data_IF_124100007208
#
_entry.id   IF_124100007208
#
_cell.length_a   1.000
_cell.length_b   1.000
_cell.length_c   1.000
_cell.angle_alpha   90.00
_cell.angle_beta   90.00
_cell.angle_gamma   90.00
#
_symmetry.space_group_name_H-M   'P 1'
#
loop_
_entity.id
_entity.type
_entity.pdbx_description
1 polymer ?
#
# COMPACT_ATOMS: atom_id res chain seq x y z
N UNK A 1 37.42 43.36 -11.50
CA UNK A 1 37.95 41.75 -11.88
C UNK A 1 38.48 41.35 -10.34
N UNK A 2 37.72 40.26 -10.20
CA UNK A 2 37.01 38.92 -10.93
C UNK A 2 36.36 38.21 -9.67
N UNK A 3 35.40 37.41 -10.34
CA UNK A 3 34.26 36.54 -9.76
C UNK A 3 34.22 36.05 -8.44
N UNK A 4 32.89 35.73 -8.19
CA UNK A 4 32.56 35.12 -7.21
C UNK A 4 32.93 33.75 -7.50
N UNK A 5 32.97 32.39 -6.36
CA UNK A 5 32.85 31.28 -6.61
C UNK A 5 33.78 30.09 -7.53
N UNK A 6 34.34 29.36 -6.68
CA UNK A 6 34.62 27.79 -7.21
C UNK A 6 34.75 27.31 -5.92
N UNK A 7 34.28 27.00 -4.77
CA UNK A 7 34.00 25.70 -4.05
C UNK A 7 33.94 24.62 -4.63
N UNK A 8 35.23 23.96 -5.18
CA UNK A 8 35.27 22.75 -5.10
C UNK A 8 34.99 21.67 -4.19
N UNK A 9 34.01 20.99 -4.14
CA UNK A 9 33.46 20.21 -3.49
C UNK A 9 34.08 18.81 -3.57
N UNK A 10 34.91 18.44 -3.31
CA UNK A 10 35.54 16.92 -3.60
C UNK A 10 34.39 16.59 -2.17
N UNK A 11 33.43 15.51 -2.02
CA UNK A 11 33.12 14.53 -1.02
C UNK A 11 32.97 13.27 -2.11
N UNK A 12 33.18 12.53 -2.26
CA UNK A 12 32.38 11.27 -2.86
C UNK A 12 31.44 10.62 -1.57
N UNK A 13 30.37 10.81 -2.13
CA UNK A 13 29.39 10.17 -1.48
C UNK A 13 28.39 9.25 -2.33
N UNK A 14 28.35 8.27 -2.68
CA UNK A 14 27.59 7.24 -3.33
C UNK A 14 25.57 7.54 -3.22
N UNK A 15 25.43 7.92 -4.24
CA UNK A 15 23.74 7.76 -3.71
C UNK A 15 22.95 7.27 -5.01
N UNK A 16 23.11 5.95 -4.65
CA UNK A 16 21.96 5.25 -5.23
C UNK A 16 20.90 5.17 -6.37
N UNK A 17 21.42 4.74 -7.60
CA UNK A 17 20.43 4.62 -8.38
C UNK A 17 19.56 3.48 -8.19
N UNK A 18 18.12 4.09 -8.37
CA UNK A 18 16.84 3.47 -8.31
C UNK A 18 16.81 2.39 -9.43
N UNK A 19 17.66 2.44 -10.19
CA UNK A 19 18.10 2.08 -11.41
C UNK A 19 18.56 -0.11 -11.12
N UNK A 20 19.09 -0.20 -9.47
CA UNK A 20 19.37 -1.56 -9.02
C UNK A 20 18.30 -2.48 -8.20
N UNK A 21 17.41 -1.95 -8.02
CA UNK A 21 16.45 -2.17 -7.27
C UNK A 21 15.84 -3.17 -7.99
N UNK A 22 16.00 -3.51 -9.46
CA UNK A 22 15.01 -4.39 -10.26
C UNK A 22 15.83 -5.43 -10.82
N UNK A 23 17.51 -5.39 -10.42
CA UNK A 23 18.30 -6.96 -10.21
C UNK A 23 16.79 -7.86 -9.87
N UNK A 24 16.53 -8.38 -10.50
CA UNK A 24 15.56 -9.55 -10.56
C UNK A 24 15.42 -10.19 -9.06
N UNK A 25 15.01 -10.10 -8.10
CA UNK A 25 14.83 -11.40 -6.88
C UNK A 25 14.27 -12.37 -7.72
N UNK A 26 15.12 -13.26 -7.74
CA UNK A 26 14.47 -14.47 -7.79
C UNK A 26 13.40 -15.03 -7.25
N UNK A 27 12.26 -14.81 -7.62
CA UNK A 27 10.92 -15.37 -7.41
C UNK A 27 11.10 -16.96 -6.62
N UNK A 28 12.38 -17.66 -7.41
CA UNK A 28 12.39 -18.55 -6.63
C UNK A 28 13.53 -18.98 -5.93
N UNK A 29 15.01 -17.99 -5.84
CA UNK A 29 15.43 -17.88 -5.05
C UNK A 29 15.08 -16.88 -3.29
N UNK A 30 14.06 -16.41 -3.51
CA UNK A 30 13.19 -16.11 -2.27
C UNK A 30 12.12 -17.05 -2.11
N UNK A 31 11.39 -17.90 -2.94
CA UNK A 31 11.18 -19.03 -1.99
C UNK A 31 11.87 -20.10 -1.32
N UNK A 32 13.09 -20.22 -2.02
CA UNK A 32 14.09 -20.96 -1.03
C UNK A 32 14.81 -20.64 -0.09
N UNK A 33 14.78 -18.89 0.29
CA UNK A 33 15.30 -18.44 1.49
C UNK A 33 14.55 -18.27 2.60
N UNK A 34 12.98 -17.62 1.96
CA UNK A 34 12.30 -17.49 3.25
C UNK A 34 10.95 -18.87 3.41
N UNK A 35 11.62 -19.96 4.12
CA UNK A 35 11.31 -21.01 4.75
C UNK A 35 10.45 -20.81 6.31
N UNK A 36 10.09 -21.80 7.23
CA UNK A 36 9.31 -21.53 8.34
C UNK A 36 10.21 -21.30 9.28
N UNK A 37 11.47 -21.71 9.03
CA UNK A 37 12.59 -21.54 9.95
C UNK A 37 13.37 -20.23 9.92
N UNK A 38 13.41 -19.62 8.83
CA UNK A 38 13.83 -18.45 8.80
C UNK A 38 12.63 -17.42 9.44
N UNK A 39 11.66 -17.83 8.98
CA UNK A 39 10.44 -17.05 9.64
C UNK A 39 10.42 -17.28 11.08
N UNK A 40 10.76 -18.24 11.42
CA UNK A 40 10.80 -18.44 13.32
C UNK A 40 11.40 -17.65 13.77
N UNK A 41 13.07 -17.95 13.07
CA UNK A 41 14.46 -17.42 13.73
C UNK A 41 13.98 -15.66 13.63
N UNK A 42 13.48 -15.38 12.84
CA UNK A 42 12.81 -13.70 12.67
C UNK A 42 12.26 -13.39 13.87
N UNK A 43 11.36 -14.30 14.19
CA UNK A 43 10.21 -14.11 15.46
C UNK A 43 11.13 -14.12 16.92
N UNK A 44 11.91 -14.95 16.71
CA UNK A 44 12.70 -15.06 17.85
C UNK A 44 13.38 -14.06 18.01
N UNK A 45 14.11 -13.52 17.55
CA UNK A 45 14.98 -12.34 17.38
C UNK A 45 13.96 -11.13 17.34
N UNK A 46 13.20 -10.77 17.12
CA UNK A 46 11.97 -10.10 17.64
C UNK A 46 10.91 -10.04 19.13
N UNK A 47 10.89 -11.71 19.68
CA UNK A 47 10.42 -11.77 20.74
C UNK A 47 11.97 -11.07 21.79
N UNK A 48 13.13 -11.59 21.68
CA UNK A 48 14.08 -11.59 22.48
C UNK A 48 15.32 -9.68 22.25
N UNK A 49 14.50 -8.89 21.17
CA UNK A 49 15.41 -8.14 20.62
C UNK A 49 15.07 -6.93 22.11
N UNK A 50 14.53 -6.82 22.98
CA UNK A 50 14.36 -6.21 24.26
C UNK A 50 13.56 -6.49 25.44
N UNK A 51 14.21 -7.72 25.32
CA UNK A 51 14.54 -8.19 27.07
C UNK A 51 14.05 -7.25 28.20
N UNK A 52 15.44 -6.24 27.92
CA UNK A 52 15.76 -5.56 28.95
C UNK A 52 14.53 -4.64 29.49
N UNK A 53 14.01 -3.73 28.03
CA UNK A 53 12.99 -3.07 28.02
C UNK A 53 11.63 -3.73 28.53
N UNK A 54 11.54 -4.74 28.12
CA UNK A 54 10.43 -6.00 28.79
C UNK A 54 10.39 -5.82 30.64
N UNK A 55 11.76 -6.02 30.64
CA UNK A 55 12.15 -6.35 32.24
C UNK A 55 11.96 -5.28 33.24
N UNK A 56 12.18 -3.97 32.36
CA UNK A 56 12.14 -2.47 32.72
C UNK A 56 10.65 -2.37 33.15
N UNK A 57 9.53 -2.80 31.99
CA UNK A 57 8.07 -2.54 32.04
C UNK A 57 7.36 -3.76 32.97
N UNK A 58 7.74 -5.06 33.28
CA UNK A 58 7.58 -5.43 34.23
C UNK A 58 7.16 -5.06 35.61
N UNK A 59 8.50 -4.15 36.08
CA UNK A 59 8.93 -3.69 37.16
C UNK A 59 8.77 -1.86 37.13
N UNK A 60 7.60 -1.47 36.63
CA UNK A 60 6.70 -0.55 36.06
C UNK A 60 6.15 -0.29 37.17
N UNK A 61 5.92 0.58 38.21
CA UNK A 61 5.29 1.21 39.33
C UNK A 61 4.55 2.20 38.68
N UNK A 62 3.53 2.93 38.16
CA UNK A 62 2.82 3.98 37.82
C UNK A 62 2.49 4.84 38.71
N UNK A 63 2.35 5.83 38.88
CA UNK A 63 1.90 6.92 40.23
C UNK A 63 0.92 7.60 39.55
N UNK A 64 -0.46 7.63 40.06
CA UNK A 64 -1.30 8.26 39.65
C UNK A 64 -1.72 9.46 40.63
N UNK A 65 -1.63 10.36 40.48
CA UNK A 65 -1.29 12.05 41.53
C UNK A 65 -2.97 12.83 40.96
N UNK A 66 -3.97 12.54 40.57
CA UNK A 66 -4.67 13.28 40.07
C UNK A 66 -6.04 12.48 40.35
N UNK A 67 -7.16 13.33 40.54
CA UNK A 67 -8.70 12.73 40.89
C UNK A 67 -9.05 11.89 39.39
N UNK A 68 -9.12 10.51 39.49
CA UNK A 68 -9.50 10.24 38.16
C UNK A 68 -11.06 10.00 38.04
N UNK A 69 -11.43 10.42 37.01
CA UNK A 69 -12.85 10.78 36.64
C UNK A 69 -13.65 9.05 36.59
N UNK A 70 -15.01 8.99 36.80
CA UNK A 70 -15.63 7.99 36.71
C UNK A 70 -15.51 7.01 35.31
N UNK A 71 -15.48 7.89 34.68
CA UNK A 71 -15.27 7.08 33.02
C UNK A 71 -13.86 6.08 32.77
N UNK A 72 -12.78 7.09 34.12
CA UNK A 72 -11.14 5.78 34.15
C UNK A 72 -11.34 5.41 35.30
N UNK A 73 -12.21 4.16 35.38
CA UNK A 73 -12.27 3.37 36.56
C UNK A 73 -12.37 1.95 36.24
N UNK A 74 -12.20 1.49 34.80
CA UNK A 74 -12.30 0.29 34.07
C UNK A 74 -11.90 0.37 32.53
N UNK A 75 -11.15 -0.38 32.33
CA UNK A 75 -10.34 -0.78 30.58
C UNK A 75 -11.40 -1.58 29.94
N UNK A 76 -12.09 -2.16 30.71
CA UNK A 76 -13.55 -3.36 30.13
C UNK A 76 -14.52 -3.01 29.59
N UNK A 77 -14.87 -0.94 29.77
CA UNK A 77 -16.34 -0.45 29.03
C UNK A 77 -16.14 -0.01 28.17
N UNK A 78 -16.70 -1.03 27.06
CA UNK A 78 -17.02 -0.44 25.85
C UNK A 78 -18.78 -0.55 25.68
N UNK A 79 -18.92 0.64 26.04
CA UNK A 79 -20.33 1.41 26.16
C UNK A 79 -21.17 1.04 27.18
N UNK A 80 -20.86 1.10 28.37
CA UNK A 80 -21.26 0.51 28.89
C UNK A 80 -22.62 1.63 29.62
N UNK A 81 -23.78 1.08 29.55
CA UNK A 81 -24.61 1.76 30.24
C UNK A 81 -24.51 2.45 31.65
N UNK A 82 -23.74 1.83 32.11
CA UNK A 82 -23.59 1.57 33.48
C UNK A 82 -22.76 3.13 33.78
N UNK A 83 -21.63 3.06 33.29
CA UNK A 83 -21.15 4.39 32.71
C UNK A 83 -21.34 5.90 32.52
N UNK A 84 -22.39 5.31 31.40
CA UNK A 84 -23.24 6.44 31.39
C UNK A 84 -24.39 6.71 32.25
N UNK A 85 -24.91 5.83 33.33
CA UNK A 85 -25.33 6.14 34.09
C UNK A 85 -24.77 6.70 35.47
N UNK A 86 -23.48 6.63 35.84
CA UNK A 86 -22.41 6.94 36.91
C UNK A 86 -21.92 8.43 36.23
N UNK A 87 -22.21 8.61 35.11
CA UNK A 87 -21.72 9.54 34.53
C UNK A 87 -22.86 11.00 34.54
N UNK A 88 -23.82 10.28 33.93
CA UNK A 88 -25.36 11.49 33.91
C UNK A 88 -25.90 11.53 35.82
N UNK A 89 -25.35 10.63 36.55
CA UNK A 89 -25.78 10.92 37.60
C UNK A 89 -24.50 11.89 38.71
N UNK A 90 -23.82 12.59 37.67
CA UNK A 90 -22.77 13.72 38.06
C UNK A 90 -22.73 14.86 36.79
N UNK A 91 -23.72 14.74 36.10
CA UNK A 91 -23.94 15.52 35.22
C UNK A 91 -23.45 15.69 34.09
N UNK A 92 -22.37 15.09 33.85
CA UNK A 92 -21.85 14.51 32.62
C UNK A 92 -22.30 13.43 31.32
N UNK A 93 -21.90 14.03 30.94
CA UNK A 93 -22.19 12.59 29.34
C UNK A 93 -20.57 12.05 28.60
N UNK A 94 -20.85 10.72 28.46
CA UNK A 94 -19.57 9.92 27.64
C UNK A 94 -19.88 11.01 26.44
N UNK A 95 -18.47 10.83 25.66
CA UNK A 95 -18.25 11.86 24.10
C UNK A 95 -18.48 10.41 23.13
N UNK A 96 -19.07 9.91 22.95
CA UNK A 96 -18.87 8.37 21.33
C UNK A 96 -18.35 9.20 20.52
N UNK A 97 -18.38 10.26 20.14
CA UNK A 97 -17.85 10.68 18.69
C UNK A 97 -16.73 10.88 18.90
N UNK A 98 -16.10 11.04 17.45
CA UNK A 98 -14.58 10.90 16.79
C UNK A 98 -13.59 11.68 17.94
N UNK A 99 -12.25 11.35 17.85
CA UNK A 99 -11.05 12.16 18.66
C UNK A 99 -10.87 13.51 17.49
N UNK A 100 -11.03 14.61 18.45
CA UNK A 100 -10.85 16.04 17.96
C UNK A 100 -9.11 16.18 17.73
N UNK A 101 -9.01 16.98 17.25
CA UNK A 101 -7.48 17.00 17.03
C UNK A 101 -6.81 17.73 18.35
N UNK A 102 -7.24 18.52 18.93
CA UNK A 102 -7.06 18.99 20.62
C UNK A 102 -7.06 17.62 21.46
N UNK A 103 -8.15 17.09 21.28
CA UNK A 103 -8.09 15.47 22.30
C UNK A 103 -6.93 14.61 21.46
N UNK A 104 -5.92 14.66 20.51
CA UNK A 104 -4.98 14.03 20.32
C UNK A 104 -3.94 14.42 20.88
N UNK A 105 -3.90 16.59 20.55
CA UNK A 105 -2.84 16.82 21.38
C UNK A 105 -2.79 16.98 22.42
N UNK A 106 -3.97 16.74 23.44
CA UNK A 106 -3.89 16.42 24.78
C UNK A 106 -2.93 15.15 25.20
N UNK A 107 -3.30 13.40 23.82
CA UNK A 107 -3.00 12.37 24.34
C UNK A 107 -1.50 12.00 24.12
N UNK A 108 -1.16 13.08 23.22
CA UNK A 108 0.25 13.15 22.78
C UNK A 108 0.99 13.94 23.78
N UNK A 109 0.60 14.80 24.04
CA UNK A 109 1.48 15.62 25.21
C UNK A 109 1.60 14.69 26.84
N UNK A 110 0.47 14.23 27.07
CA UNK A 110 0.70 12.81 28.32
C UNK A 110 1.19 12.05 27.44
N UNK A 111 1.54 11.10 27.16
CA UNK A 111 2.26 10.62 26.10
C UNK A 111 3.98 10.71 26.91
N UNK A 112 4.49 12.41 25.85
CA UNK A 112 5.37 13.05 25.84
C UNK A 112 5.50 13.11 27.61
N UNK A 113 5.13 13.39 28.88
CA UNK A 113 5.24 13.84 30.07
C UNK A 113 5.25 11.89 30.50
N UNK A 114 4.46 11.22 30.34
CA UNK A 114 5.24 9.30 30.76
C UNK A 114 6.55 9.15 30.22
N UNK A 115 7.31 9.62 28.40
CA UNK A 115 8.21 9.61 28.29
C UNK A 115 9.36 10.04 28.96
N UNK A 116 9.06 10.91 30.03
CA UNK A 116 10.29 11.81 30.57
C UNK A 116 10.21 11.67 31.80
N UNK A 117 9.07 10.76 32.40
CA UNK A 117 8.70 10.64 34.08
C UNK A 117 9.11 9.11 33.99
N UNK A 118 9.09 7.97 33.33
CA UNK A 118 9.07 7.02 32.98
C UNK A 118 10.46 6.50 32.46
N UNK A 119 11.05 7.10 31.56
CA UNK A 119 12.48 6.82 30.78
C UNK A 119 12.31 5.86 29.42
N UNK A 120 10.61 6.24 28.91
CA UNK A 120 10.39 5.16 27.63
C UNK A 120 10.74 6.08 26.56
N UNK A 121 10.95 5.53 25.20
CA UNK A 121 11.11 6.67 24.29
C UNK A 121 9.96 6.41 23.31
N UNK A 122 9.77 4.63 23.18
CA UNK A 122 9.03 4.32 22.20
C UNK A 122 7.58 3.83 22.64
N UNK A 123 6.79 4.22 21.40
CA UNK A 123 5.22 4.10 22.05
C UNK A 123 5.40 2.03 21.86
N UNK A 124 5.95 1.70 21.39
CA UNK A 124 5.48 0.32 20.59
C UNK A 124 5.33 -0.69 21.51
N UNK A 125 6.10 -0.17 23.09
CA UNK A 125 6.19 -1.33 24.19
C UNK A 125 5.12 -1.37 24.68
N UNK A 126 4.05 -0.45 25.07
CA UNK A 126 2.81 0.17 25.31
C UNK A 126 1.92 -0.28 24.20
N UNK A 127 1.89 -0.89 22.90
CA UNK A 127 0.76 -1.41 22.09
C UNK A 127 0.52 -2.09 22.53
N UNK A 128 -0.70 -3.01 21.99
CA UNK A 128 -1.39 -4.17 21.92
C UNK A 128 -0.89 -4.86 21.46
N UNK A 129 -0.33 -6.22 21.83
CA UNK A 129 0.20 -7.93 21.45
C UNK A 129 1.55 -7.74 21.65
N UNK A 130 2.72 -5.94 22.11
CA UNK A 130 3.72 -6.63 22.21
C UNK A 130 4.17 -6.99 23.51
N UNK A 131 3.75 -6.90 24.64
CA UNK A 131 3.82 -7.14 26.20
C UNK A 131 2.80 -8.38 26.32
N UNK A 132 2.80 -9.38 27.00
CA UNK A 132 1.97 -10.32 28.01
C UNK A 132 1.42 -9.94 29.14
N UNK A 133 0.36 -10.17 29.25
CA UNK A 133 -0.10 -9.78 30.48
C UNK A 133 0.48 -9.82 31.95
N UNK A 134 1.65 -10.75 31.28
CA UNK A 134 2.68 -11.18 33.01
C UNK A 134 3.92 -10.29 32.38
N UNK A 135 4.22 -9.53 31.99
CA UNK A 135 5.22 -8.32 31.22
C UNK A 135 4.25 -6.84 31.93
N UNK A 136 2.82 -7.02 31.42
CA UNK A 136 1.91 -5.46 31.76
C UNK A 136 0.64 -6.18 31.83
N UNK A 137 0.96 -5.99 33.59
CA UNK A 137 -0.35 -6.34 33.80
C UNK A 137 -1.51 -5.18 33.53
N UNK A 138 -2.83 -5.99 34.02
CA UNK A 138 -3.77 -5.39 33.94
C UNK A 138 -3.84 -3.98 34.89
N UNK A 139 -3.50 -4.01 35.43
CA UNK A 139 -3.00 -3.07 37.06
C UNK A 139 -2.65 -1.89 36.56
N UNK A 140 -1.32 -1.94 36.14
CA UNK A 140 -0.22 -1.06 35.37
C UNK A 140 -0.67 -0.59 34.41
N UNK A 141 -1.65 -1.79 33.73
CA UNK A 141 -1.99 -0.74 32.50
C UNK A 141 -3.01 0.36 32.46
N UNK A 142 -4.03 0.52 33.58
CA UNK A 142 -4.82 0.72 33.95
C UNK A 142 -4.13 2.02 34.09
N UNK A 143 -3.83 1.94 34.73
CA UNK A 143 -3.00 3.38 35.90
C UNK A 143 -2.13 4.10 34.74
N UNK A 144 -1.05 3.09 33.58
CA UNK A 144 -0.59 3.80 32.51
C UNK A 144 -1.98 4.96 31.56
N UNK A 145 -3.24 3.94 31.09
CA UNK A 145 -3.94 4.47 30.56
C UNK A 145 -4.94 5.95 31.18
N UNK A 146 -4.57 5.63 32.49
CA UNK A 146 -5.35 6.79 33.12
C UNK A 146 -4.37 8.06 33.07
N UNK A 147 -3.00 7.79 32.77
CA UNK A 147 -2.23 9.07 32.89
C UNK A 147 -2.11 9.36 31.28
N UNK A 148 -2.61 9.02 30.48
CA UNK A 148 -2.88 8.75 29.23
C UNK A 148 -4.09 9.42 28.64
N UNK A 149 -5.27 9.42 29.68
CA UNK A 149 -6.19 9.62 29.93
C UNK A 149 -6.16 11.45 30.65
N UNK A 150 -5.37 11.62 30.94
CA UNK A 150 -5.18 13.38 32.05
C UNK A 150 -6.21 14.12 31.43
N UNK A 151 -7.23 15.23 31.37
CA UNK A 151 -7.97 16.37 30.60
C UNK A 151 -9.03 15.42 29.52
N UNK A 152 -9.10 14.18 29.36
CA UNK A 152 -9.75 13.88 28.56
C UNK A 152 -11.45 13.21 29.88
N UNK A 153 -11.98 13.79 30.58
CA UNK A 153 -12.53 13.46 31.55
C UNK A 153 -14.20 12.63 30.37
N UNK A 154 -14.49 12.70 29.84
CA UNK A 154 -15.54 12.74 28.79
C UNK A 154 -15.06 11.03 27.80
N UNK A 155 -13.91 10.78 27.72
CA UNK A 155 -13.80 9.77 27.39
C UNK A 155 -13.43 8.31 28.34
N UNK A 156 -14.16 7.05 28.01
CA UNK A 156 -13.16 5.87 28.48
C UNK A 156 -11.94 5.16 28.39
N UNK A 157 -11.63 5.02 28.96
CA UNK A 157 -9.84 4.46 29.07
C UNK A 157 -9.96 3.44 28.07
N UNK A 158 -11.00 2.53 27.83
CA UNK A 158 -10.81 1.65 26.29
C UNK A 158 -11.12 2.13 24.82
N UNK A 159 -11.38 3.53 24.98
CA UNK A 159 -11.24 4.51 23.90
C UNK A 159 -10.60 5.45 23.56
N UNK A 160 -9.46 5.90 25.02
CA UNK A 160 -8.62 6.36 25.10
C UNK A 160 -7.26 5.78 24.79
N UNK A 161 -7.40 3.77 24.96
CA UNK A 161 -6.12 3.06 24.64
C UNK A 161 -6.08 2.98 23.27
N UNK A 162 -7.56 2.83 22.55
CA UNK A 162 -7.54 2.10 20.75
C UNK A 162 -7.04 3.46 20.30
N UNK A 163 -7.17 4.55 21.08
CA UNK A 163 -7.27 6.03 20.62
C UNK A 163 -5.53 5.88 20.22
N UNK A 164 -4.47 5.82 21.41
CA UNK A 164 -3.25 5.80 21.66
C UNK A 164 -2.74 4.81 20.50
N UNK A 165 -3.42 3.47 20.21
CA UNK A 165 -3.05 2.98 19.28
C UNK A 165 -3.14 3.50 18.10
N UNK A 166 -3.98 3.93 17.71
CA UNK A 166 -4.17 4.34 16.44
C UNK A 166 -3.42 5.93 16.36
N UNK A 167 -2.75 6.24 16.57
CA UNK A 167 -1.61 7.25 16.75
C UNK A 167 -0.63 6.93 16.45
N UNK A 168 0.24 6.02 17.43
CA UNK A 168 1.24 5.15 17.57
C UNK A 168 1.83 4.35 16.91
N UNK A 169 0.61 2.93 16.56
CA UNK A 169 0.88 1.96 15.88
C UNK A 169 1.07 2.17 14.50
N UNK A 170 2.82 1.91 13.88
CA UNK A 170 3.21 1.59 12.86
C UNK A 170 2.96 0.60 12.28
N UNK A 171 1.28 0.52 12.04
CA UNK A 171 0.87 -0.49 11.53
C UNK A 171 1.05 -0.60 9.70
N UNK A 172 2.00 -1.84 8.91
CA UNK A 172 1.85 -1.59 8.30
C UNK A 172 0.67 -1.78 7.21
N UNK A 173 0.28 -0.56 6.50
CA UNK A 173 -1.04 -0.14 5.72
C UNK A 173 -0.76 -0.31 4.40
N UNK A 174 -2.16 -0.58 3.39
CA UNK A 174 -1.73 -0.89 2.20
C UNK A 174 -1.95 -2.49 1.67
N UNK A 175 -1.27 -2.77 0.94
CA UNK A 175 -0.92 -3.77 -0.20
C UNK A 175 0.03 -5.06 0.32
N UNK A 176 -0.40 -6.21 0.66
CA UNK A 176 0.38 -7.30 1.11
C UNK A 176 1.35 -7.08 -0.16
N UNK A 177 2.37 -7.82 -0.08
CA UNK A 177 4.03 -7.48 -0.63
C UNK A 177 4.15 -8.94 -0.67
N UNK A 178 5.04 -9.31 -1.37
CA UNK A 178 5.15 -10.88 -2.16
C UNK A 178 5.90 -11.86 -0.80
N UNK A 179 7.04 -10.55 -0.36
CA UNK A 179 7.63 -11.27 1.15
C UNK A 179 6.22 -11.76 1.88
N UNK A 180 5.87 -10.75 2.39
CA UNK A 180 4.69 -10.81 3.64
C UNK A 180 3.78 -11.80 3.11
N UNK A 181 3.48 -12.35 2.15
CA UNK A 181 2.49 -13.53 1.44
C UNK A 181 3.40 -14.97 1.83
N UNK A 182 4.89 -15.06 1.46
CA UNK A 182 5.51 -15.79 1.51
C UNK A 182 6.15 -16.57 2.95
N UNK A 183 5.69 -15.22 4.02
CA UNK A 183 6.04 -15.42 5.22
C UNK A 183 4.54 -15.99 5.76
N UNK A 184 3.21 -15.46 5.39
CA UNK A 184 1.98 -16.07 5.65
C UNK A 184 1.92 -17.41 5.00
N UNK A 185 2.67 -18.09 3.94
CA UNK A 185 2.30 -19.49 3.23
C UNK A 185 3.56 -20.01 4.71
N UNK A 186 4.73 -19.85 4.57
CA UNK A 186 5.53 -20.78 5.33
C UNK A 186 4.96 -21.45 6.40
N UNK A 187 4.59 -19.87 7.24
CA UNK A 187 4.02 -20.44 8.52
C UNK A 187 2.68 -21.08 8.85
N UNK A 188 1.54 -20.85 7.66
CA UNK A 188 0.39 -21.39 7.56
C UNK A 188 0.41 -22.79 7.25
N UNK A 189 1.45 -23.08 6.31
CA UNK A 189 1.65 -24.67 6.22
C UNK A 189 2.63 -25.36 6.64
N UNK A 190 3.14 -24.85 7.58
CA UNK A 190 4.17 -25.50 8.24
C UNK A 190 3.40 -26.58 9.51
N UNK A 191 4.45 -27.31 9.95
CA UNK A 191 3.96 -28.55 11.17
C UNK A 191 4.92 -28.04 12.17
N UNK A 192 5.75 -27.24 12.39
CA UNK A 192 6.50 -26.99 13.35
C UNK A 192 6.00 -26.97 14.86
N UNK A 193 7.19 -27.43 16.35
CA UNK A 193 6.63 -28.07 17.07
C UNK A 193 6.47 -26.84 17.90
N UNK A 194 7.32 -25.67 17.15
CA UNK A 194 6.84 -24.38 18.16
C UNK A 194 5.27 -23.93 18.15
N UNK A 195 4.41 -24.37 16.99
CA UNK A 195 3.23 -23.85 17.28
C UNK A 195 2.43 -24.83 17.83
N UNK A 196 3.04 -25.72 18.53
CA UNK A 196 2.02 -26.29 20.04
C UNK A 196 1.92 -25.20 21.06
N UNK A 197 2.96 -24.28 20.84
CA UNK A 197 2.97 -23.09 21.90
C UNK A 197 2.18 -22.04 21.74
N UNK A 198 2.67 -21.62 20.12
CA UNK A 198 2.65 -20.22 19.83
C UNK A 198 1.09 -20.80 18.43
N UNK A 199 0.20 -19.47 18.33
CA UNK A 199 -0.90 -19.54 17.48
C UNK A 199 -0.17 -18.79 16.24
N UNK A 200 -0.08 -19.98 15.24
CA UNK A 200 0.34 -19.34 13.79
C UNK A 200 -0.16 -17.84 13.65
N UNK A 201 -0.94 -17.41 13.82
CA UNK A 201 -1.88 -15.65 13.61
C UNK A 201 -1.14 -14.83 14.30
N UNK A 202 -0.65 -15.34 16.19
CA UNK A 202 -0.14 -14.55 16.45
C UNK A 202 1.34 -13.86 16.20
N UNK A 203 2.21 -14.99 15.95
CA UNK A 203 3.23 -14.97 15.20
C UNK A 203 3.21 -14.55 13.77
N UNK A 204 2.21 -14.52 12.97
CA UNK A 204 2.35 -13.73 12.11
C UNK A 204 1.93 -12.07 12.02
N UNK A 205 0.86 -12.06 13.52
CA UNK A 205 0.76 -10.65 13.71
C UNK A 205 2.14 -9.93 14.08
N UNK A 206 2.77 -10.56 14.85
CA UNK A 206 4.14 -9.59 15.34
C UNK A 206 5.09 -9.82 14.17
N UNK A 207 5.21 -10.75 13.41
CA UNK A 207 6.32 -10.54 12.16
C UNK A 207 5.55 -9.27 11.25
N UNK A 208 4.53 -9.22 10.99
CA UNK A 208 4.21 -8.33 9.83
C UNK A 208 3.77 -7.13 10.50
N UNK A 209 3.44 -7.01 12.00
CA UNK A 209 2.60 -5.41 11.82
C UNK A 209 1.85 -5.23 11.20
N UNK A 210 0.94 -6.23 10.67
CA UNK A 210 -0.73 -5.80 10.06
C UNK A 210 -1.99 -6.03 11.50
N UNK A 211 -3.03 -4.94 10.74
CA UNK A 211 -4.22 -5.24 11.40
C UNK A 211 -4.77 -6.68 11.53
N UNK A 212 -4.81 -6.70 12.45
CA UNK A 212 -5.40 -8.21 12.67
C UNK A 212 -6.75 -8.86 11.46
N UNK A 213 -7.54 -8.10 11.29
CA UNK A 213 -8.61 -8.45 10.45
C UNK A 213 -8.19 -8.47 9.05
N UNK A 214 -6.95 -7.76 8.35
CA UNK A 214 -6.58 -7.67 7.20
C UNK A 214 -5.43 -8.81 6.66
N UNK A 215 -5.02 -9.34 7.88
CA UNK A 215 -3.87 -9.95 8.13
C UNK A 215 -4.78 -11.58 7.68
N UNK A 216 -6.30 -11.41 8.67
CA UNK A 216 -7.05 -12.78 8.91
C UNK A 216 -7.92 -12.92 7.38
N UNK A 217 -7.99 -11.93 6.72
CA UNK A 217 -8.46 -11.84 5.73
C UNK A 217 -7.43 -12.36 4.56
N UNK A 218 -6.25 -12.33 4.31
CA UNK A 218 -5.36 -12.23 3.64
C UNK A 218 -4.72 -13.54 4.01
N UNK A 219 -4.95 -14.48 5.46
CA UNK A 219 -4.67 -15.49 5.51
C UNK A 219 -5.17 -16.38 5.18
N UNK A 220 -6.71 -16.41 4.93
CA UNK A 220 -7.72 -17.07 4.60
C UNK A 220 -7.88 -17.09 3.16
N UNK A 221 -7.02 -15.96 2.15
CA UNK A 221 -7.33 -16.48 0.78
C UNK A 221 -5.93 -16.98 0.43
N UNK A 222 -5.03 -17.18 0.94
CA UNK A 222 -3.69 -17.63 0.35
C UNK A 222 -3.82 -18.97 0.69
N UNK A 223 -4.38 -19.70 -0.18
CA UNK A 223 -4.25 -21.43 -0.56
C UNK A 223 -2.91 -21.83 -1.40
N UNK A 224 -2.69 -23.05 -1.21
CA UNK A 224 -1.49 -23.57 -2.22
C UNK A 224 -1.65 -23.00 -3.62
N UNK A 225 -2.63 -22.20 -4.43
CA UNK A 225 -2.95 -22.21 -5.65
C UNK A 225 -3.15 -20.48 -5.67
N UNK A 226 -2.85 -19.84 -4.37
CA UNK A 226 -3.57 -18.59 -4.17
C UNK A 226 -2.14 -17.34 -4.93
N UNK A 227 -2.41 -16.55 -5.52
CA UNK A 227 -1.72 -15.88 -5.99
C UNK A 227 -1.20 -14.72 -5.28
N UNK A 228 0.51 -15.16 -4.68
CA UNK A 228 1.21 -14.33 -3.75
C UNK A 228 1.17 -12.63 -4.44
N UNK A 229 0.92 -11.77 -3.15
CA UNK A 229 0.98 -10.01 -3.72
C UNK A 229 -0.31 -9.61 -3.79
N UNK A 230 -0.51 -8.91 -3.01
CA UNK A 230 -1.58 -8.20 -3.72
C UNK A 230 -2.37 -7.95 -4.84
N UNK A 231 -1.41 -7.73 -5.64
CA UNK A 231 -1.53 -7.87 -7.23
C UNK A 231 0.05 -9.00 -7.36
N UNK A 232 -0.70 -10.11 -8.15
CA UNK A 232 0.67 -11.38 -8.91
C UNK A 232 1.95 -10.26 -9.12
N UNK A 233 2.84 -11.17 -8.43
CA UNK A 233 4.36 -10.58 -8.77
C UNK A 233 4.45 -10.58 -10.21
N UNK A 234 4.54 -9.15 -10.68
CA UNK A 234 4.47 -8.69 -12.45
C UNK A 234 4.32 -10.17 -13.19
N UNK A 235 3.38 -10.48 -13.96
CA UNK A 235 3.36 -11.83 -14.84
C UNK A 235 3.98 -11.58 -15.82
N UNK A 236 5.22 -12.05 -16.10
CA UNK A 236 6.35 -11.82 -16.68
C UNK A 236 5.61 -12.05 -18.76
N UNK A 237 4.94 -10.84 -18.61
CA UNK A 237 4.30 -11.14 -20.26
C UNK A 237 5.12 -11.00 -21.49
N UNK A 238 5.67 -12.08 -21.55
CA UNK A 238 6.76 -12.62 -22.72
C UNK A 238 5.69 -13.11 -23.92
N UNK A 239 6.15 -12.85 -25.31
CA UNK A 239 5.94 -12.68 -26.70
C UNK A 239 4.87 -14.08 -26.73
N UNK A 240 5.67 -15.14 -26.02
CA UNK A 240 5.21 -16.30 -26.31
C UNK A 240 3.90 -16.96 -25.74
N UNK A 241 3.75 -16.15 -24.83
CA UNK A 241 2.33 -15.80 -23.58
C UNK A 241 1.37 -15.39 -24.50
N UNK A 242 2.09 -14.24 -24.73
CA UNK A 242 0.65 -13.35 -26.05
C UNK A 242 0.45 -14.06 -27.16
N UNK A 243 1.06 -15.26 -27.58
CA UNK A 243 0.65 -15.43 -28.45
C UNK A 243 -0.10 -16.56 -28.61
N UNK A 244 -0.09 -17.35 -27.58
CA UNK A 244 -0.78 -18.70 -26.94
C UNK A 244 -2.33 -17.94 -26.29
N UNK A 245 -1.97 -16.52 -25.97
CA UNK A 245 -3.27 -15.89 -25.44
C UNK A 245 -4.19 -15.92 -27.11
N UNK A 246 -3.31 -15.02 -27.63
CA UNK A 246 -4.17 -15.10 -29.28
C UNK A 246 -4.37 -15.43 -29.84
N UNK A 247 -3.77 -16.81 -30.06
CA UNK A 247 -4.26 -18.12 -30.62
C UNK A 247 -5.55 -18.55 -29.77
N UNK A 248 -5.42 -19.36 -28.51
CA UNK A 248 -6.56 -19.61 -27.70
C UNK A 248 -8.15 -18.46 -28.14
N UNK A 249 -7.34 -17.06 -27.78
CA UNK A 249 -8.67 -16.41 -28.18
C UNK A 249 -9.47 -16.16 -29.44
N UNK A 250 -8.73 -16.85 -30.93
CA UNK A 250 -9.02 -17.06 -31.66
C UNK A 250 -9.73 -18.50 -32.05
N UNK A 251 -9.29 -19.61 -31.26
CA UNK A 251 -9.97 -20.70 -30.91
C UNK A 251 -11.48 -20.52 -30.29
N UNK A 252 -11.49 -20.10 -29.29
CA UNK A 252 -12.75 -20.13 -28.86
C UNK A 252 -14.00 -19.00 -29.38
N UNK A 253 -13.12 -17.97 -30.05
CA UNK A 253 -14.48 -17.31 -31.12
C UNK A 253 -14.73 -17.71 -32.54
N UNK A 254 -13.65 -19.00 -32.66
CA UNK A 254 -14.02 -19.14 -34.38
C UNK A 254 -13.51 -18.10 -35.37
N UNK A 255 -13.01 -17.28 -34.64
CA UNK A 255 -12.65 -16.07 -35.92
C UNK A 255 -10.80 -16.21 -36.40
N UNK A 256 -10.84 -16.72 -37.83
CA UNK A 256 -9.67 -16.65 -38.27
C UNK A 256 -8.31 -15.25 -38.50
N UNK A 257 -9.69 -14.45 -38.58
CA UNK A 257 -8.61 -12.41 -38.63
C UNK A 257 -8.50 -12.44 -37.14
N UNK A 258 -7.29 -12.11 -36.84
CA UNK A 258 -7.28 -11.35 -35.42
C UNK A 258 -7.81 -10.13 -35.63
N UNK A 259 -8.09 -9.36 -36.46
CA UNK A 259 -8.54 -7.95 -36.42
C UNK A 259 -9.81 -7.88 -36.08
N UNK A 260 -10.99 -8.74 -36.29
CA UNK A 260 -11.81 -9.22 -35.98
C UNK A 260 -12.35 -9.75 -34.52
N UNK A 261 -11.07 -9.23 -33.50
CA UNK A 261 -10.63 -9.97 -31.74
C UNK A 261 -10.99 -8.64 -31.20
N UNK A 262 -10.85 -7.18 -31.86
CA UNK A 262 -11.37 -6.02 -31.62
C UNK A 262 -12.26 -5.63 -31.10
N UNK A 263 -13.44 -6.19 -31.81
CA UNK A 263 -15.16 -6.14 -31.77
C UNK A 263 -15.44 -7.22 -30.88
N UNK A 264 -14.60 -8.45 -31.10
CA UNK A 264 -15.42 -9.38 -29.92
C UNK A 264 -15.15 -8.88 -28.30
N UNK A 265 -16.94 -8.95 -28.05
CA UNK A 265 -16.89 -9.60 -26.39
C UNK A 265 -16.94 -10.70 -26.05
N UNK A 266 -15.86 -10.67 -24.98
CA UNK A 266 -15.71 -11.82 -23.89
C UNK A 266 -16.23 -11.47 -22.75
N UNK A 267 -17.49 -12.56 -22.52
CA UNK A 267 -17.91 -12.67 -21.33
C UNK A 267 -17.00 -13.29 -20.53
N UNK A 268 -17.34 -12.97 -18.79
CA UNK A 268 -16.76 -13.50 -17.72
C UNK A 268 -16.01 -15.01 -18.05
N UNK A 269 -17.23 -15.89 -18.21
CA UNK A 269 -16.95 -17.20 -18.89
C UNK A 269 -15.93 -17.99 -19.41
N UNK A 270 -15.34 -17.01 -20.23
CA UNK A 270 -14.38 -16.76 -21.64
C UNK A 270 -13.14 -16.69 -20.97
N UNK A 271 -13.06 -15.44 -20.27
CA UNK A 271 -12.18 -15.23 -19.36
C UNK A 271 -11.69 -16.47 -18.21
N UNK A 272 -12.38 -16.76 -17.81
CA UNK A 272 -12.08 -18.07 -17.04
C UNK A 272 -11.61 -18.61 -17.34
N UNK A 273 -12.08 -19.48 -18.43
CA UNK A 273 -11.33 -20.58 -19.52
C UNK A 273 -10.13 -20.54 -20.22
N UNK A 274 -10.04 -18.91 -20.85
CA UNK A 274 -8.57 -18.68 -20.98
C UNK A 274 -7.62 -18.41 -19.47
N UNK A 275 -8.14 -18.10 -18.72
CA UNK A 275 -7.21 -18.23 -17.45
C UNK A 275 -6.45 -19.48 -17.07
N UNK A 276 -7.71 -20.33 -16.84
CA UNK A 276 -7.06 -21.69 -16.84
C UNK A 276 -6.49 -22.64 -17.27
N UNK A 277 -6.40 -22.68 -19.24
CA UNK A 277 -5.34 -22.71 -19.88
C UNK A 277 -4.22 -22.38 -19.98
N UNK A 278 -4.00 -20.89 -19.55
CA UNK A 278 -2.79 -20.16 -19.81
C UNK A 278 -2.09 -20.10 -18.12
N UNK A 279 -2.75 -20.47 -17.11
CA UNK A 279 -2.28 -20.71 -15.92
C UNK A 279 -2.32 -19.73 -15.20
N UNK A 280 -2.97 -18.90 -15.97
CA UNK A 280 -3.41 -17.29 -15.26
C UNK A 280 -4.41 -16.96 -14.62
N UNK A 281 -4.53 -15.92 -13.70
CA UNK A 281 -5.84 -15.57 -13.08
C UNK A 281 -6.56 -14.53 -14.59
N UNK A 282 -7.77 -14.76 -14.51
CA UNK A 282 -9.17 -14.71 -15.38
C UNK A 282 -8.97 -13.03 -15.54
N UNK A 283 -9.38 -12.15 -14.01
CA UNK A 283 -9.13 -11.01 -13.91
C UNK A 283 -7.77 -9.93 -14.24
N UNK A 284 -6.46 -10.83 -14.07
CA UNK A 284 -5.32 -10.14 -14.89
C UNK A 284 -5.20 -10.37 -16.43
N UNK A 285 -5.84 -11.63 -16.50
CA UNK A 285 -5.86 -11.89 -18.49
C UNK A 285 -6.71 -10.75 -19.01
N UNK A 286 -7.75 -10.07 -18.62
CA UNK A 286 -8.65 -9.40 -18.98
C UNK A 286 -8.03 -8.04 -18.98
N UNK A 287 -7.73 -7.52 -17.46
CA UNK A 287 -7.04 -6.22 -17.20
C UNK A 287 -6.22 -6.29 -18.51
N UNK A 288 -5.11 -7.32 -18.00
CA UNK A 288 -3.93 -7.23 -19.47
C UNK A 288 -4.31 -6.75 -20.66
N UNK A 289 -5.07 -7.72 -21.26
CA UNK A 289 -5.59 -7.87 -22.54
C UNK A 289 -6.08 -5.94 -22.87
N UNK A 290 -7.28 -5.96 -22.19
CA UNK A 290 -7.95 -4.25 -22.26
C UNK A 290 -6.83 -3.19 -22.44
N UNK A 291 -5.66 -3.28 -21.27
CA UNK A 291 -4.97 -2.21 -20.80
C UNK A 291 -3.83 -2.12 -21.80
N UNK A 292 -3.73 -2.88 -22.41
CA UNK A 292 -2.20 -3.39 -22.77
C UNK A 292 -2.13 -3.91 -24.28
N UNK A 293 -2.17 -5.26 -24.09
CA UNK A 293 -2.61 -6.34 -25.52
C UNK A 293 -3.31 -5.95 -26.43
N UNK A 294 -4.63 -5.66 -26.27
CA UNK A 294 -5.52 -5.34 -27.27
C UNK A 294 -5.26 -4.03 -27.62
N UNK A 295 -4.74 -2.85 -27.21
CA UNK A 295 -4.41 -1.74 -27.70
C UNK A 295 -3.32 -2.06 -28.85
N UNK A 296 -2.09 -3.06 -28.04
CA UNK A 296 -0.67 -3.32 -28.88
C UNK A 296 -1.29 -3.73 -30.52
N UNK A 297 -1.60 -4.70 -30.72
CA UNK A 297 -2.33 -5.40 -31.50
C UNK A 297 -3.08 -4.41 -32.68
N UNK A 298 -4.30 -3.52 -32.02
CA UNK A 298 -5.14 -2.44 -32.80
C UNK A 298 -4.65 -1.50 -33.02
N UNK A 299 -3.57 -0.63 -32.58
CA UNK A 299 -3.20 0.56 -32.62
C UNK A 299 -3.04 0.85 -34.47
N UNK A 300 -3.70 1.57 -35.01
CA UNK A 300 -3.96 1.79 -36.55
C UNK A 300 -2.22 2.74 -36.94
N UNK A 301 -2.21 3.59 -35.62
CA UNK A 301 -0.84 4.13 -35.94
C UNK A 301 0.13 3.55 -34.72
N UNK A 302 1.52 3.65 -35.44
CA UNK A 302 2.72 3.51 -34.42
C UNK A 302 3.02 5.31 -34.18
N UNK A 303 2.85 5.03 -32.44
CA UNK A 303 3.07 6.29 -31.97
C UNK A 303 3.90 6.04 -30.93
N UNK A 304 5.24 6.70 -30.73
CA UNK A 304 6.08 6.81 -29.64
C UNK A 304 5.60 7.16 -27.97
N UNK A 305 5.87 6.43 -27.60
CA UNK A 305 5.74 7.25 -25.73
C UNK A 305 6.00 8.57 -26.19
N UNK A 306 6.96 9.10 -26.52
CA UNK A 306 7.47 10.52 -26.35
C UNK A 306 6.20 11.57 -27.38
N UNK A 307 6.33 11.12 -28.35
CA UNK A 307 5.19 11.60 -29.18
C UNK A 307 4.03 11.63 -28.66
N UNK A 308 3.25 10.66 -27.89
CA UNK A 308 2.03 10.61 -27.27
C UNK A 308 2.03 11.81 -26.24
N UNK A 309 3.07 11.44 -25.24
CA UNK A 309 2.96 12.63 -24.33
C UNK A 309 2.74 14.21 -24.72
N UNK A 310 3.65 14.69 -26.03
CA UNK A 310 3.40 15.91 -26.67
C UNK A 310 2.12 16.43 -26.80
N UNK A 311 1.16 14.85 -27.65
CA UNK A 311 0.25 14.86 -28.06
C UNK A 311 -1.11 15.38 -26.71
N UNK A 312 -1.13 14.56 -26.04
CA UNK A 312 -1.82 14.57 -24.40
C UNK A 312 -1.47 15.93 -24.56
N UNK A 313 -0.55 16.70 -24.26
CA UNK A 313 -0.08 17.86 -23.99
C UNK A 313 -0.74 19.32 -24.72
N UNK A 314 -0.36 18.70 -25.45
CA UNK A 314 -1.52 20.14 -27.21
C UNK A 314 -2.66 19.87 -26.71
N UNK A 315 -2.97 18.40 -26.93
CA UNK A 315 -5.04 18.16 -26.89
C UNK A 315 -5.33 18.82 -25.62
N UNK A 316 -5.16 18.92 -24.66
CA UNK A 316 -5.57 19.57 -23.27
C UNK A 316 -6.01 20.71 -23.83
N UNK A 317 -4.13 21.43 -24.11
CA UNK A 317 -4.31 23.09 -24.52
C UNK A 317 -5.26 23.59 -25.14
N UNK A 318 -5.36 22.83 -25.91
CA UNK A 318 -6.87 23.27 -27.33
C UNK A 318 -8.01 22.93 -26.87
N UNK A 319 -8.47 21.98 -26.03
CA UNK A 319 -9.51 21.74 -25.65
C UNK A 319 -10.61 21.94 -24.33
N UNK A 320 -9.63 23.19 -24.01
CA UNK A 320 -10.58 24.15 -22.90
C UNK A 320 -10.23 23.52 -21.66
N UNK A 321 -10.93 24.48 -20.34
CA UNK A 321 -10.86 23.87 -19.28
C UNK A 321 -10.86 22.76 -18.14
N UNK A 322 -10.58 22.27 -18.52
CA UNK A 322 -11.29 20.38 -17.80
C UNK A 322 -9.78 20.98 -16.30
N UNK A 323 -10.81 20.89 -15.18
CA UNK A 323 -9.94 21.18 -13.91
C UNK A 323 -10.32 20.04 -13.38
N UNK A 324 -10.91 19.48 -13.26
CA UNK A 324 -11.29 17.78 -12.34
C UNK A 324 -10.54 16.76 -13.25
N UNK A 325 -10.45 15.21 -12.93
CA UNK A 325 -10.34 14.44 -13.47
C UNK A 325 -11.27 13.56 -14.36
N UNK A 326 -12.23 13.67 -13.67
CA UNK A 326 -13.39 12.80 -13.38
C UNK A 326 -14.06 13.26 -14.47
N UNK A 327 -13.59 14.60 -15.02
CA UNK A 327 -14.42 15.43 -16.38
C UNK A 327 -14.15 14.98 -17.44
N UNK A 328 -13.05 14.26 -17.48
CA UNK A 328 -12.02 13.93 -18.92
C UNK A 328 -13.23 12.95 -19.26
N UNK A 329 -13.74 13.09 -20.70
CA UNK A 329 -14.24 12.21 -21.31
C UNK A 329 -13.28 11.43 -22.55
N UNK A 330 -12.53 10.25 -21.91
CA UNK A 330 -10.97 9.86 -22.30
C UNK A 330 -11.15 8.83 -23.28
N UNK A 331 -12.69 8.64 -23.65
CA UNK A 331 -13.03 8.60 -25.43
C UNK A 331 -12.77 9.30 -26.05
N UNK A 332 -13.01 10.66 -26.16
CA UNK A 332 -13.05 11.81 -27.05
C UNK A 332 -11.06 12.19 -26.86
N UNK A 333 -10.59 12.14 -26.43
CA UNK A 333 -8.85 12.15 -26.15
C UNK A 333 -8.87 10.69 -26.96
N UNK A 334 -9.36 9.26 -27.02
CA UNK A 334 -8.70 8.35 -27.62
C UNK A 334 -9.04 8.43 -28.96
N UNK A 335 -10.03 8.96 -28.99
CA UNK A 335 -10.50 8.94 -31.19
C UNK A 335 -10.04 9.84 -31.78
N UNK A 336 -9.47 11.22 -31.36
CA UNK A 336 -9.04 12.33 -31.67
C UNK A 336 -7.27 11.90 -31.76
N UNK A 337 -6.68 11.25 -30.40
CA UNK A 337 -5.20 11.21 -31.11
C UNK A 337 -5.28 9.27 -31.59
N UNK A 338 -6.51 8.82 -31.61
CA UNK A 338 -6.28 7.42 -32.25
C UNK A 338 -5.10 6.68 -31.35
N UNK A 339 -5.38 6.79 -30.15
CA UNK A 339 -5.05 5.81 -28.82
C UNK A 339 -5.87 5.41 -28.21
N UNK A 340 -5.74 3.99 -27.89
CA UNK A 340 -6.34 3.74 -27.26
C UNK A 340 -6.51 4.59 -25.16
N UNK A 341 -8.12 4.78 -24.87
CA UNK A 341 -8.11 5.75 -23.58
C UNK A 341 -7.14 5.01 -22.54
N UNK A 342 -6.84 4.04 -22.35
CA UNK A 342 -6.64 3.25 -20.97
C UNK A 342 -4.45 3.77 -21.20
N UNK A 343 -4.47 3.55 -22.19
CA UNK A 343 -2.81 4.75 -22.99
C UNK A 343 -2.92 5.89 -22.56
N UNK A 344 -3.94 6.59 -23.03
CA UNK A 344 -3.69 8.42 -22.87
C UNK A 344 -3.79 8.66 -21.24
N UNK A 345 -4.90 7.55 -20.76
CA UNK A 345 -4.93 8.11 -19.29
C UNK A 345 -3.56 7.71 -18.59
N UNK A 346 -2.79 6.41 -18.55
CA UNK A 346 -1.67 6.23 -18.03
C UNK A 346 -0.57 7.33 -17.86
N UNK A 347 -0.67 7.23 -19.37
CA UNK A 347 0.73 8.45 -20.27
C UNK A 347 0.48 10.10 -19.29
N UNK A 348 -0.56 10.24 -19.45
CA UNK A 348 -0.78 11.64 -19.01
C UNK A 348 -0.60 11.64 -17.24
N UNK A 349 -1.21 10.51 -16.37
CA UNK A 349 -0.97 10.59 -14.96
C UNK A 349 0.42 10.07 -14.79
N UNK A 350 1.00 9.61 -15.59
CA UNK A 350 2.69 9.03 -15.35
C UNK A 350 3.30 10.82 -15.51
N UNK A 351 3.50 11.17 -16.33
CA UNK A 351 3.64 12.44 -16.50
C UNK A 351 3.23 13.63 -15.27
N UNK A 352 2.08 13.49 -14.76
CA UNK A 352 1.88 14.66 -13.40
C UNK A 352 2.63 13.94 -12.28
N UNK A 353 2.36 12.40 -12.59
CA UNK A 353 2.95 11.95 -11.03
C UNK A 353 4.60 12.13 -11.03
N UNK A 354 5.18 12.13 -12.32
CA UNK A 354 7.06 12.38 -12.45
C UNK A 354 7.51 13.41 -12.38
N UNK A 355 6.85 14.61 -13.24
CA UNK A 355 7.44 15.99 -13.13
C UNK A 355 6.26 16.94 -12.52
N UNK A 356 5.44 16.81 -12.47
CA UNK A 356 4.71 18.02 -11.69
C UNK A 356 4.51 17.96 -9.90
N UNK A 357 4.83 19.11 -9.78
CA UNK A 357 4.70 19.34 -8.08
C UNK A 357 3.24 18.82 -7.92
N UNK A 358 3.46 18.13 -6.27
CA UNK A 358 1.87 17.59 -5.93
C UNK A 358 0.74 18.15 -5.71
N UNK A 359 1.41 19.82 -4.79
CA UNK A 359 0.28 21.37 -4.96
C UNK A 359 -0.59 21.48 -6.43
N UNK A 360 -0.37 21.19 -7.74
CA UNK A 360 -0.84 21.63 -8.29
C UNK A 360 -1.41 20.11 -9.06
N UNK A 361 -1.85 19.07 -8.46
CA UNK A 361 -1.87 17.43 -8.78
C UNK A 361 -3.27 17.69 -8.89
N UNK A 362 -4.54 18.64 -7.80
CA UNK A 362 -5.96 18.14 -8.26
C UNK A 362 -6.30 18.92 -9.32
N UNK A 363 -5.86 19.92 -10.24
CA UNK A 363 -6.22 20.89 -11.18
C UNK A 363 -5.26 20.55 -12.73
N UNK A 364 -6.18 19.67 -13.58
CA UNK A 364 -5.81 18.95 -14.51
C UNK A 364 -5.19 20.25 -15.41
N UNK A 365 -5.63 20.85 -15.64
CA UNK A 365 -5.11 22.23 -16.61
C UNK A 365 -4.20 22.76 -16.01
N UNK A 366 -3.44 23.15 -14.75
CA UNK A 366 -2.48 23.42 -14.03
C UNK A 366 -1.56 22.31 -14.43
N UNK A 367 -1.69 20.83 -14.43
CA UNK A 367 -0.41 20.11 -14.41
C UNK A 367 -0.26 19.91 -16.13
N UNK A 368 -0.87 20.37 -17.10
CA UNK A 368 -0.81 20.30 -18.31
C UNK A 368 0.05 21.45 -18.81
N UNK A 369 -0.34 22.78 -17.79
CA UNK A 369 0.55 24.02 -18.10
C UNK A 369 1.79 23.81 -17.89
N UNK A 370 1.68 23.30 -16.27
CA UNK A 370 3.42 23.15 -16.13
C UNK A 370 3.82 21.97 -16.79
N UNK A 371 3.57 20.75 -17.77
CA UNK A 371 3.97 19.82 -18.59
C UNK A 371 4.88 20.66 -19.48
N UNK A 372 3.71 21.49 -19.96
CA UNK A 372 4.35 22.20 -21.63
C UNK A 372 5.39 23.24 -21.20
N UNK A 373 5.43 23.94 -20.12
CA UNK A 373 5.98 25.34 -19.94
C UNK A 373 7.74 24.70 -19.20
N UNK A 374 7.72 23.34 -18.74
CA UNK A 374 9.11 22.70 -18.52
C UNK A 374 9.49 21.67 -18.86
N UNK A 375 8.62 20.83 -19.59
CA UNK A 375 8.89 19.56 -19.70
C UNK A 375 8.63 19.24 -21.42
N UNK A 376 7.52 20.18 -21.84
CA UNK A 376 7.40 20.25 -23.92
C UNK A 376 8.88 19.80 -24.71
N UNK A 377 9.57 20.70 -24.08
CA UNK A 377 10.96 20.34 -25.23
C UNK A 377 11.57 19.24 -24.65
N UNK A 378 11.38 18.42 -23.53
CA UNK A 378 11.96 17.50 -23.27
C UNK A 378 11.48 16.23 -23.54
N UNK A 379 10.28 16.67 -23.78
CA UNK A 379 8.72 15.51 -24.85
C UNK A 379 9.61 15.51 -26.44
N UNK A 380 9.58 16.51 -26.47
CA UNK A 380 9.79 16.55 -27.76
C UNK A 380 11.29 16.47 -28.88
N UNK A 381 11.93 16.42 -27.70
CA UNK A 381 13.55 16.54 -28.34
C UNK A 381 14.21 15.01 -28.57
N UNK A 382 13.32 13.90 -28.19
CA UNK A 382 13.98 12.46 -28.07
C UNK A 382 15.16 12.24 -27.10
N UNK A 383 14.81 13.23 -26.65
CA UNK A 383 16.33 13.15 -25.09
C UNK A 383 16.10 11.97 -24.63
N UNK A 384 14.54 11.62 -23.93
CA UNK A 384 13.83 10.48 -23.07
C UNK A 384 14.10 9.14 -24.21
N UNK A 385 14.93 8.54 -23.37
CA UNK A 385 15.28 6.89 -23.96
C UNK A 385 13.37 6.76 -24.60
N UNK A 386 12.94 6.24 -25.83
CA UNK A 386 11.62 6.16 -26.11
C UNK A 386 11.54 4.72 -26.47
N UNK A 387 10.33 4.73 -26.60
CA UNK A 387 9.43 3.42 -25.99
C UNK A 387 8.39 3.42 -27.14
N UNK A 388 7.88 2.82 -27.97
CA UNK A 388 7.31 2.73 -28.95
C UNK A 388 5.93 1.63 -28.58
N UNK A 389 4.86 2.22 -28.09
CA UNK A 389 4.22 1.96 -27.50
C UNK A 389 2.74 0.89 -28.56
N UNK A 390 3.55 0.85 -29.69
CA UNK A 390 2.76 -0.24 -30.61
C UNK A 390 4.57 -0.21 -31.68
N UNK A 391 5.00 -1.48 -31.08
CA UNK A 391 6.19 -2.14 -32.49
C UNK A 391 5.32 -2.89 -33.66
N UNK A 392 6.09 -2.40 -34.81
CA UNK A 392 5.85 -3.16 -35.81
C UNK A 392 6.09 -4.88 -35.86
N UNK A 393 7.24 -4.33 -35.15
CA UNK A 393 7.93 -5.74 -34.36
C UNK A 393 6.71 -6.86 -33.57
N UNK A 394 5.77 -6.02 -32.49
CA UNK A 394 5.00 -7.05 -31.73
C UNK A 394 3.91 -7.64 -32.75
N UNK A 395 3.47 -6.92 -33.87
CA UNK A 395 2.64 -7.58 -35.24
C UNK A 395 3.30 -8.60 -35.74
N UNK A 396 4.49 -8.59 -36.22
CA UNK A 396 5.46 -9.34 -36.82
C UNK A 396 5.98 -10.20 -36.58
N UNK A 397 6.21 -10.34 -34.95
CA UNK A 397 6.06 -11.75 -34.49
C UNK A 397 4.91 -12.16 -33.79
N UNK A 398 3.71 -11.56 -33.49
CA UNK A 398 2.62 -12.23 -33.22
C UNK A 398 1.55 -12.94 -34.02
N UNK A 399 1.73 -12.31 -35.29
CA UNK A 399 1.22 -12.75 -36.08
C UNK A 399 1.71 -13.79 -37.41
#
# INVERSE_FOLDING_TARGET
>A
MSNISDTECEDSVLSLDQKSLNDAIDVNEVKKLIDVDYALDMHYQLAHADDDVRKKIKNLEIFVDWEVPVSHNSLQYIHSSKVDQDLSAVGQGLKLTNFTIEEDQILKANWDSFKQEYGFNDPKYFLRGYLTRTEFNDTTKKKFVQLLGRGLPQRTLRSIYDRFYEIYAEESTGRFTYVEDQIILAIKCSNSEYFKEHTKTKVLLELLGRKKITLLRRYQKLGKDAVVGGFSAPFNWTIDICKDLVTLMKEETGVKDISLLEETRFEAGHWEKLGEKLGINSTHLLFFWETQLSPLLFAKQCISRNKLRCFLVIWFLAHGEVEDWDEICWLDVALDLSVPRMICFRVLKSMVTSYVPENLWLNVQDCVRYLYSNYFDLFSSNKLKDRYLNSKFFKENLL
#
